data_IF_959683103396
#
_entry.id   IF_959683103396
#
_cell.length_a   1.000
_cell.length_b   1.000
_cell.length_c   1.000
_cell.angle_alpha   90.00
_cell.angle_beta   90.00
_cell.angle_gamma   90.00
#
_symmetry.space_group_name_H-M   'P 1'
#
loop_
_entity.id
_entity.type
_entity.pdbx_description
1 polymer ?
#
# COMPACT_ATOMS: atom_id res chain seq x y z
N UNK A 1 47.74 67.33 -20.20
CA UNK A 1 46.42 66.89 -19.98
C UNK A 1 46.09 65.33 -19.80
N UNK A 2 46.55 64.88 -18.74
CA UNK A 2 46.71 63.45 -18.42
C UNK A 2 45.28 63.78 -17.63
N UNK A 3 44.08 62.76 -18.21
CA UNK A 3 43.50 62.18 -17.43
C UNK A 3 43.34 60.75 -16.82
N UNK A 4 44.17 60.57 -15.94
CA UNK A 4 44.10 59.59 -14.72
C UNK A 4 42.64 58.77 -14.85
N UNK A 5 42.80 57.01 -14.77
CA UNK A 5 41.58 56.66 -15.02
C UNK A 5 41.83 56.38 -13.47
N UNK A 6 40.71 56.44 -12.32
CA UNK A 6 40.84 55.45 -11.17
C UNK A 6 40.24 54.08 -11.43
N UNK A 7 41.30 53.13 -10.93
CA UNK A 7 40.84 51.55 -11.26
C UNK A 7 40.61 51.29 -9.52
N UNK A 8 38.78 51.18 -9.35
CA UNK A 8 38.46 51.09 -7.91
C UNK A 8 38.64 49.70 -8.05
N UNK A 9 39.47 48.99 -7.12
CA UNK A 9 39.57 47.82 -6.49
C UNK A 9 38.61 46.93 -5.78
N UNK A 10 38.10 46.48 -6.42
CA UNK A 10 36.78 45.66 -5.69
C UNK A 10 37.59 44.89 -4.65
N UNK A 11 37.20 45.01 -4.00
CA UNK A 11 37.60 43.88 -2.42
C UNK A 11 36.49 42.35 -2.45
N UNK A 12 37.60 41.55 -3.15
CA UNK A 12 36.85 40.45 -3.30
C UNK A 12 36.94 39.93 -1.82
N UNK A 13 35.35 39.94 -0.98
CA UNK A 13 35.07 39.06 0.03
C UNK A 13 35.23 38.05 0.06
N UNK A 14 36.30 37.37 0.25
CA UNK A 14 36.21 35.99 0.43
C UNK A 14 35.14 35.45 1.25
N UNK A 15 33.99 34.99 1.30
CA UNK A 15 33.06 34.71 2.06
C UNK A 15 33.36 33.01 2.46
N UNK A 16 33.99 32.70 3.53
CA UNK A 16 34.74 31.64 3.94
C UNK A 16 33.52 30.50 3.90
N UNK A 17 33.11 29.86 3.07
CA UNK A 17 32.44 29.02 3.51
C UNK A 17 32.46 27.94 4.96
N UNK A 18 31.56 28.32 6.12
CA UNK A 18 31.34 27.42 7.14
C UNK A 18 31.39 25.60 7.04
N UNK A 19 31.78 24.85 6.79
CA UNK A 19 32.12 23.39 6.58
C UNK A 19 30.35 23.11 7.03
N UNK A 20 29.26 22.64 6.39
CA UNK A 20 28.44 22.38 6.43
C UNK A 20 28.31 20.83 7.13
N UNK A 21 28.36 21.03 8.58
CA UNK A 21 28.46 19.81 9.79
C UNK A 21 27.51 19.28 9.07
N UNK A 22 27.27 18.01 8.40
CA UNK A 22 26.29 16.91 7.59
C UNK A 22 26.41 16.33 9.51
N UNK A 23 25.38 16.87 10.09
CA UNK A 23 24.59 15.94 11.18
C UNK A 23 24.57 14.66 10.46
N UNK A 24 25.23 13.64 11.11
CA UNK A 24 24.79 12.15 10.12
C UNK A 24 23.14 11.96 11.16
N UNK A 25 22.28 11.48 10.25
CA UNK A 25 20.64 11.89 10.76
C UNK A 25 21.19 10.38 11.43
N UNK A 26 20.64 10.79 12.86
CA UNK A 26 20.65 9.77 14.13
C UNK A 26 19.12 8.87 13.41
N UNK A 27 19.44 7.68 13.51
CA UNK A 27 17.96 6.56 13.83
C UNK A 27 17.65 6.77 14.74
N UNK A 28 15.86 7.09 14.31
CA UNK A 28 15.25 7.15 15.76
C UNK A 28 15.28 5.66 16.34
N UNK A 29 15.09 5.73 17.77
CA UNK A 29 15.36 4.90 18.89
C UNK A 29 13.92 4.52 19.06
N UNK A 30 13.95 3.52 18.48
CA UNK A 30 11.79 2.65 19.03
C UNK A 30 11.91 2.34 21.09
N UNK A 31 10.78 3.70 21.16
CA UNK A 31 10.42 3.79 22.63
C UNK A 31 9.85 2.30 23.01
N UNK A 32 9.94 2.48 24.52
CA UNK A 32 9.42 0.64 24.93
C UNK A 32 7.93 0.52 25.03
N UNK A 33 7.29 1.82 24.60
CA UNK A 33 5.82 1.54 24.05
C UNK A 33 5.31 2.66 23.18
N UNK A 34 4.59 2.06 22.30
CA UNK A 34 4.29 2.50 20.92
C UNK A 34 2.95 2.30 20.82
N UNK A 35 2.09 3.91 20.02
CA UNK A 35 0.59 3.48 19.98
C UNK A 35 0.47 2.92 18.66
N UNK A 36 -0.75 2.20 18.45
CA UNK A 36 -1.10 1.75 16.93
C UNK A 36 -2.35 1.77 16.48
N UNK A 37 -2.87 1.79 14.98
CA UNK A 37 -4.16 1.62 14.49
C UNK A 37 -4.04 0.43 13.96
N UNK A 38 -4.53 -0.87 13.86
CA UNK A 38 -4.73 -2.00 13.55
C UNK A 38 -5.86 -1.87 12.23
N UNK A 39 -5.67 -2.06 10.72
CA UNK A 39 -6.68 -1.83 9.75
C UNK A 39 -7.06 -3.21 8.93
N UNK A 40 -8.71 -3.53 9.02
CA UNK A 40 -8.80 -4.80 8.31
C UNK A 40 -9.16 -4.29 7.12
N UNK A 41 -8.35 -4.69 6.14
CA UNK A 41 -8.24 -4.87 4.61
C UNK A 41 -8.56 -6.40 4.08
N UNK A 42 -9.74 -6.64 2.95
CA UNK A 42 -9.97 -7.34 1.88
C UNK A 42 -8.74 -7.19 0.67
N UNK A 43 -7.67 -8.27 1.05
CA UNK A 43 -7.01 -8.20 -0.63
C UNK A 43 -7.32 -9.19 -1.39
N UNK A 44 -6.97 -9.26 -2.49
CA UNK A 44 -7.00 -10.56 -3.40
C UNK A 44 -6.53 -12.12 -3.03
N UNK A 45 -5.58 -11.76 -2.04
CA UNK A 45 -4.44 -13.05 -1.42
C UNK A 45 -4.92 -13.66 -0.33
N UNK A 46 -5.95 -12.84 0.44
CA UNK A 46 -7.25 -12.82 1.68
C UNK A 46 -7.12 -11.81 2.33
N UNK A 47 -7.40 -11.45 3.59
CA UNK A 47 -7.64 -10.79 4.61
C UNK A 47 -6.12 -10.14 5.04
N UNK A 48 -5.78 -8.50 5.21
CA UNK A 48 -4.65 -8.25 5.71
C UNK A 48 -5.43 -7.27 6.62
N UNK A 49 -4.04 -7.54 7.82
CA UNK A 49 -4.55 -6.52 8.81
C UNK A 49 -2.87 -5.60 9.00
N UNK A 50 -3.17 -4.57 8.46
CA UNK A 50 -2.19 -3.84 8.64
C UNK A 50 -2.16 -2.72 9.95
N UNK A 51 -1.18 -3.02 10.53
CA UNK A 51 -1.53 -2.17 11.91
C UNK A 51 0.27 -0.64 11.74
N UNK A 52 -0.18 0.56 11.78
CA UNK A 52 0.03 1.61 11.94
C UNK A 52 0.97 1.92 13.02
N UNK A 53 2.25 1.97 13.48
CA UNK A 53 2.59 2.43 15.28
C UNK A 53 3.24 3.66 14.63
N UNK A 54 3.14 4.61 16.22
CA UNK A 54 3.45 6.15 15.75
C UNK A 54 4.48 6.28 17.26
N UNK A 55 5.35 7.57 16.95
CA UNK A 55 6.10 7.50 18.00
C UNK A 55 6.04 9.02 18.14
N UNK A 56 4.79 9.58 18.20
CA UNK A 56 4.66 10.78 18.29
C UNK A 56 3.17 10.86 18.97
N UNK A 57 2.77 12.08 19.48
CA UNK A 57 1.56 12.50 19.94
C UNK A 57 0.46 12.48 18.48
N UNK A 58 1.27 13.02 17.48
CA UNK A 58 0.80 13.37 16.06
C UNK A 58 0.15 11.74 15.31
N UNK A 59 -0.75 11.11 14.97
CA UNK A 59 -0.95 10.41 14.20
C UNK A 59 -0.18 10.30 13.34
N UNK A 60 0.09 11.51 12.44
CA UNK A 60 1.33 12.07 11.20
C UNK A 60 2.48 11.42 11.47
N UNK A 61 2.88 11.07 12.84
CA UNK A 61 4.12 10.48 12.70
C UNK A 61 4.66 8.99 13.32
N UNK A 62 4.48 8.11 11.85
CA UNK A 62 4.47 6.76 11.33
C UNK A 62 5.92 6.53 11.26
N UNK A 63 5.73 5.93 12.48
CA UNK A 63 7.29 4.84 13.38
C UNK A 63 7.55 3.71 12.20
N UNK A 64 6.59 2.41 12.02
CA UNK A 64 6.80 1.32 11.76
C UNK A 64 5.06 0.72 11.44
N UNK A 65 5.37 -0.24 10.61
CA UNK A 65 3.94 -0.91 9.99
C UNK A 65 4.49 -2.34 9.76
N UNK A 66 3.50 -3.47 10.70
CA UNK A 66 2.98 -4.46 10.35
C UNK A 66 1.90 -4.60 9.39
N UNK A 67 2.60 -5.54 9.06
CA UNK A 67 1.53 -6.57 8.19
C UNK A 67 0.98 -8.28 8.37
N UNK A 68 -0.07 -8.61 8.47
CA UNK A 68 -0.26 -10.36 8.79
C UNK A 68 -0.65 -10.21 8.03
N UNK A 69 -0.95 -11.93 6.97
CA UNK A 69 -2.02 -12.17 6.03
C UNK A 69 -2.42 -13.23 6.91
N UNK A 70 -4.32 -13.69 7.01
CA UNK A 70 -5.10 -14.71 7.67
C UNK A 70 -4.49 -15.68 7.06
N UNK A 71 -3.17 -16.07 6.11
CA UNK A 71 -2.56 -17.32 5.74
C UNK A 71 -1.80 -17.73 6.57
N UNK A 72 -1.79 -18.25 7.75
CA UNK A 72 -0.58 -18.66 8.13
C UNK A 72 0.40 -19.17 7.26
N UNK A 73 1.90 -19.58 7.14
CA UNK A 73 2.47 -20.27 6.70
C UNK A 73 2.50 -20.63 5.67
N UNK A 74 2.12 -19.54 4.41
CA UNK A 74 2.75 -19.18 2.86
C UNK A 74 3.55 -18.37 2.72
N UNK A 75 3.71 -18.74 1.18
CA UNK A 75 5.01 -17.52 0.45
C UNK A 75 4.19 -16.32 0.94
N UNK A 76 3.18 -16.23 0.50
CA UNK A 76 2.46 -14.79 0.45
C UNK A 76 2.53 -14.11 2.14
N UNK A 77 2.41 -14.98 3.03
CA UNK A 77 2.49 -14.35 4.06
C UNK A 77 4.07 -13.92 4.49
N UNK A 78 5.31 -14.47 4.36
CA UNK A 78 6.83 -14.48 4.17
C UNK A 78 6.84 -13.31 3.49
N UNK A 79 6.30 -12.74 2.27
CA UNK A 79 6.46 -11.67 1.18
C UNK A 79 5.83 -10.14 2.13
N UNK A 80 4.92 -10.46 2.97
CA UNK A 80 3.92 -9.43 3.60
C UNK A 80 4.82 -9.26 4.76
N UNK A 81 5.12 -10.30 5.43
CA UNK A 81 6.04 -9.73 6.44
C UNK A 81 7.57 -8.92 6.05
N UNK A 82 8.03 -9.31 4.92
CA UNK A 82 9.17 -8.83 4.42
C UNK A 82 9.21 -7.33 4.23
N UNK A 83 7.98 -7.26 3.73
CA UNK A 83 7.50 -6.14 2.88
C UNK A 83 7.44 -5.13 4.30
N UNK A 84 6.45 -5.77 5.66
CA UNK A 84 6.34 -4.53 6.67
C UNK A 84 7.70 -4.15 7.33
N UNK A 85 8.70 -4.98 7.43
CA UNK A 85 9.80 -5.07 8.30
C UNK A 85 10.51 -3.89 6.90
N UNK A 86 10.41 -3.77 5.56
CA UNK A 86 11.17 -2.97 4.75
C UNK A 86 10.60 -1.78 4.72
N UNK A 87 9.42 -1.36 4.78
CA UNK A 87 8.73 -0.13 5.67
C UNK A 87 8.90 0.31 6.35
N UNK A 88 8.84 -0.46 7.33
CA UNK A 88 9.93 -0.36 9.06
C UNK A 88 11.15 0.38 9.27
N UNK A 89 11.91 -0.49 8.57
CA UNK A 89 12.92 0.11 7.76
C UNK A 89 13.09 1.35 7.29
N UNK A 90 12.79 1.35 6.29
CA UNK A 90 11.92 2.76 5.51
C UNK A 90 11.48 4.08 6.53
N UNK A 91 11.03 3.74 7.35
CA UNK A 91 9.78 4.48 8.28
C UNK A 91 11.14 5.22 9.72
N UNK A 92 12.06 4.40 9.95
CA UNK A 92 13.55 4.69 11.30
C UNK A 92 14.65 4.71 10.19
N UNK A 93 15.13 4.75 9.11
CA UNK A 93 16.15 5.15 8.75
C UNK A 93 16.14 6.41 8.72
N UNK A 94 17.47 7.04 9.04
CA UNK A 94 18.06 8.35 8.92
C UNK A 94 17.64 9.02 7.87
N UNK A 95 17.03 10.12 7.58
CA UNK A 95 16.34 11.07 6.15
C UNK A 95 16.50 12.33 6.49
N UNK A 96 16.59 13.03 5.41
CA UNK A 96 16.43 14.57 5.55
C UNK A 96 14.96 14.70 5.16
N UNK A 97 13.84 14.30 4.98
CA UNK A 97 12.40 14.30 4.65
C UNK A 97 11.86 13.99 5.79
N UNK A 98 10.72 14.26 5.84
CA UNK A 98 10.01 14.38 7.37
C UNK A 98 9.51 12.94 7.15
N UNK A 99 8.86 12.63 8.28
CA UNK A 99 8.33 10.85 8.80
C UNK A 99 6.79 11.10 7.59
N UNK A 100 6.13 11.86 7.50
CA UNK A 100 4.78 12.23 6.88
C UNK A 100 5.31 12.52 4.76
N UNK A 101 6.66 12.95 4.81
CA UNK A 101 6.69 13.09 3.62
C UNK A 101 7.27 11.70 3.01
N UNK A 102 8.09 10.93 4.31
CA UNK A 102 8.49 9.38 3.91
C UNK A 102 7.38 8.81 3.47
N UNK A 103 6.44 8.61 4.45
CA UNK A 103 5.10 7.72 4.67
C UNK A 103 4.40 8.42 2.96
N UNK A 104 4.24 9.60 2.75
CA UNK A 104 3.65 9.92 1.18
C UNK A 104 4.40 9.35 -0.11
N UNK A 105 6.13 9.48 0.04
CA UNK A 105 6.81 8.69 -0.86
C UNK A 105 6.69 7.11 -1.24
N UNK A 106 6.29 6.27 0.03
CA UNK A 106 6.24 5.03 0.30
C UNK A 106 4.80 5.37 -0.23
N UNK A 107 3.73 5.73 0.18
CA UNK A 107 2.38 5.37 -0.60
C UNK A 107 2.36 5.93 -2.18
N UNK A 108 2.93 6.76 -2.76
CA UNK A 108 3.59 7.12 -4.40
C UNK A 108 3.92 5.72 -4.49
N UNK A 109 4.56 5.46 -3.88
CA UNK A 109 5.49 3.51 -5.12
C UNK A 109 4.21 2.34 -4.63
N UNK A 110 3.70 2.65 -3.45
CA UNK A 110 2.61 0.61 -3.66
C UNK A 110 1.33 1.38 -3.81
N UNK A 111 0.85 2.36 -4.31
CA UNK A 111 -0.36 2.56 -5.08
C UNK A 111 -0.37 2.40 -6.31
N UNK A 112 -1.14 1.33 -6.38
CA UNK A 112 -1.89 0.75 -7.85
C UNK A 112 -0.78 -0.02 -8.83
N UNK A 113 -0.35 -0.26 -7.46
CA UNK A 113 0.19 -2.03 -7.64
C UNK A 113 -0.46 -2.91 -7.85
N UNK A 114 -0.61 -3.65 -8.86
CA UNK A 114 -1.99 -4.43 -9.18
C UNK A 114 -1.24 -5.55 -10.09
N UNK A 115 -1.83 -7.04 -9.85
CA UNK A 115 -2.06 -7.73 -10.17
C UNK A 115 -3.46 -8.34 -11.14
N UNK A 116 -3.62 -8.92 -12.05
CA UNK A 116 -4.80 -9.36 -13.03
C UNK A 116 -6.35 -9.52 -11.80
N UNK A 117 -6.19 -9.84 -10.48
CA UNK A 117 -7.19 -10.24 -9.73
C UNK A 117 -7.42 -8.81 -8.56
N UNK A 118 -8.17 -8.33 -8.87
CA UNK A 118 -8.56 -7.02 -8.17
C UNK A 118 -9.88 -7.29 -6.89
N UNK A 119 -10.09 -7.13 -5.45
CA UNK A 119 -11.08 -6.99 -4.75
C UNK A 119 -11.56 -5.99 -4.46
N UNK A 120 -12.44 -5.84 -4.39
CA UNK A 120 -13.41 -4.72 -4.02
C UNK A 120 -13.88 -3.64 -5.14
N UNK A 121 -14.71 -2.63 -4.65
CA UNK A 121 -15.25 -1.74 -6.00
C UNK A 121 -15.18 -0.62 -5.81
N UNK A 122 -14.97 0.62 -6.68
CA UNK A 122 -14.68 2.40 -6.48
C UNK A 122 -13.55 2.14 -5.70
N UNK A 123 -14.18 3.22 -4.25
CA UNK A 123 -12.41 3.79 -2.99
C UNK A 123 -12.17 2.61 -2.85
N UNK A 124 -12.73 1.11 -2.42
CA UNK A 124 -12.28 0.04 -1.48
C UNK A 124 -11.79 -0.69 -2.30
N UNK A 125 -11.32 -0.53 -3.99
CA UNK A 125 -10.75 -1.52 -4.59
C UNK A 125 -9.56 -1.97 -3.99
N UNK A 126 -9.22 -2.87 -4.36
CA UNK A 126 -7.69 -3.45 -3.78
C UNK A 126 -7.12 -4.45 -5.07
N UNK A 127 -6.06 -3.89 -5.48
CA UNK A 127 -5.14 -4.27 -6.78
C UNK A 127 -4.36 -5.54 -5.94
N UNK A 128 -3.97 -5.62 -5.12
CA UNK A 128 -2.63 -5.99 -4.29
C UNK A 128 -2.64 -6.00 -3.03
N UNK A 129 -1.50 -6.88 -1.91
CA UNK A 129 -1.76 -6.24 -0.63
C UNK A 129 -0.07 -4.67 -0.72
N UNK A 130 0.50 -4.79 -1.67
CA UNK A 130 1.24 -3.38 -2.08
C UNK A 130 0.16 -2.21 -1.88
N UNK A 131 -0.89 -2.17 -2.53
CA UNK A 131 -1.77 -1.25 -2.87
C UNK A 131 -2.82 -1.13 -1.64
N UNK A 132 -2.84 -2.24 -1.21
CA UNK A 132 -3.59 -2.28 0.19
C UNK A 132 -2.98 -1.40 1.35
N UNK A 133 -1.86 -1.85 1.20
CA UNK A 133 -0.39 -1.12 2.64
C UNK A 133 -0.75 0.83 2.08
N UNK A 134 -0.46 1.14 0.60
CA UNK A 134 -0.69 2.60 0.27
C UNK A 134 -1.99 3.03 1.03
N UNK A 135 -3.22 2.15 0.78
CA UNK A 135 -4.76 3.04 0.82
C UNK A 135 -4.32 3.05 2.46
N UNK A 136 -3.68 2.14 3.33
CA UNK A 136 -4.11 2.02 4.64
C UNK A 136 -3.21 3.22 4.96
N UNK A 137 -2.41 3.36 4.81
CA UNK A 137 -1.65 4.49 4.76
C UNK A 137 -1.88 5.82 4.66
N UNK A 138 -2.96 6.02 3.47
CA UNK A 138 -3.47 7.61 2.93
C UNK A 138 -4.72 7.60 3.85
N UNK A 139 -5.36 6.52 4.55
CA UNK A 139 -6.54 6.37 5.22
C UNK A 139 -5.91 7.19 6.74
N UNK A 140 -4.67 6.68 6.93
CA UNK A 140 -4.08 6.63 8.16
C UNK A 140 -3.37 8.37 8.63
N UNK A 141 -2.85 9.07 7.41
CA UNK A 141 -2.18 10.21 7.48
C UNK A 141 -4.22 11.14 7.59
N UNK A 142 -4.96 10.46 6.38
CA UNK A 142 -6.28 11.47 6.26
C UNK A 142 -6.75 11.63 7.77
N UNK A 143 -7.04 10.32 8.24
CA UNK A 143 -7.68 10.78 8.96
C UNK A 143 -7.27 11.85 10.76
N UNK A 144 -5.81 12.08 10.24
CA UNK A 144 -5.44 13.31 11.07
C UNK A 144 -5.55 14.51 11.22
N UNK A 145 -6.27 14.83 9.68
CA UNK A 145 -6.66 16.10 9.23
C UNK A 145 -8.20 16.79 9.56
N UNK A 146 -8.74 16.09 10.51
CA UNK A 146 -9.46 16.35 10.73
C UNK A 146 -11.27 16.58 10.06
N UNK A 147 -10.71 16.22 9.12
CA UNK A 147 -12.26 16.10 8.09
C UNK A 147 -12.54 14.46 8.69
N UNK A 148 -13.02 14.15 9.95
CA UNK A 148 -13.85 13.01 10.20
C UNK A 148 -15.34 12.57 9.94
N UNK A 149 -14.93 11.86 8.42
CA UNK A 149 -15.95 10.86 8.02
C UNK A 149 -15.37 9.44 8.61
N UNK A 150 -15.74 9.26 9.57
CA UNK A 150 -15.68 7.54 10.02
C UNK A 150 -15.81 6.88 8.84
N UNK A 151 -15.18 6.16 8.55
CA UNK A 151 -15.06 4.99 7.99
C UNK A 151 -15.27 3.76 8.57
N UNK A 152 -16.37 3.91 10.13
CA UNK A 152 -17.13 3.07 10.62
C UNK A 152 -18.14 2.62 9.31
N UNK A 153 -17.54 2.14 8.55
CA UNK A 153 -18.41 0.81 7.81
C UNK A 153 -17.93 0.06 8.72
N UNK A 154 -19.59 -0.55 8.79
CA UNK A 154 -19.09 -2.33 9.55
C UNK A 154 -18.23 -2.83 8.77
N UNK A 155 -17.48 -3.98 9.26
CA UNK A 155 -16.55 -5.24 8.36
C UNK A 155 -16.73 -5.61 7.33
N UNK A 156 -16.52 -5.59 6.76
CA UNK A 156 -16.98 -6.22 5.11
C UNK A 156 -16.70 -7.35 5.47
N UNK A 157 -18.30 -7.63 6.00
CA UNK A 157 -18.65 -8.89 6.09
C UNK A 157 -19.27 -10.03 4.75
N UNK A 158 -18.14 -9.53 4.06
CA UNK A 158 -18.44 -10.55 2.64
C UNK A 158 -17.83 -11.45 3.05
N UNK A 159 -17.17 -12.04 4.06
CA UNK A 159 -16.30 -13.88 4.62
C UNK A 159 -17.65 -14.07 4.99
N UNK A 160 -19.03 -13.81 4.42
CA UNK A 160 -19.95 -14.98 4.69
C UNK A 160 -20.00 -16.02 2.93
N UNK A 161 -19.89 -17.20 3.71
CA UNK A 161 -20.06 -17.78 2.12
C UNK A 161 -20.70 -17.89 1.10
N UNK A 162 -20.66 -17.53 -0.51
CA UNK A 162 -21.41 -17.02 -1.07
C UNK A 162 -21.78 -18.67 -1.75
N UNK A 163 -22.87 -19.14 -0.38
CA UNK A 163 -24.12 -20.10 -0.66
C UNK A 163 -24.99 -19.05 -1.11
N UNK A 164 -25.09 -18.80 -2.49
CA UNK A 164 -25.65 -18.04 -3.11
C UNK A 164 -27.36 -18.59 -3.02
N UNK A 165 -28.01 -18.07 -1.74
CA UNK A 165 -29.40 -19.04 -2.07
C UNK A 165 -29.92 -17.96 -3.19
N UNK A 166 -29.92 -18.48 -3.98
CA UNK A 166 -30.75 -19.12 -5.42
C UNK A 166 -32.07 -19.36 -5.09
N UNK A 167 -33.11 -18.72 -5.60
CA UNK A 167 -34.44 -19.14 -5.25
C UNK A 167 -34.49 -20.48 -5.55
N UNK A 168 -34.98 -21.28 -4.78
CA UNK A 168 -34.83 -23.02 -5.55
C UNK A 168 -35.97 -23.05 -5.99
N UNK A 169 -36.17 -22.70 -7.57
CA UNK A 169 -36.64 -22.97 -8.61
C UNK A 169 -36.69 -24.49 -9.19
N UNK A 170 -36.59 -25.35 -8.67
CA UNK A 170 -36.74 -27.17 -8.84
C UNK A 170 -36.37 -27.49 -10.14
N UNK A 171 -35.50 -26.56 -11.03
CA UNK A 171 -35.00 -27.09 -11.86
C UNK A 171 -33.71 -26.89 -12.63
N UNK A 172 -32.75 -28.15 -12.10
CA UNK A 172 -31.70 -28.86 -13.00
C UNK A 172 -30.35 -28.91 -12.67
N UNK A 173 -30.54 -30.62 -12.72
CA UNK A 173 -29.01 -31.68 -12.26
C UNK A 173 -28.49 -31.19 -13.71
N UNK A 174 -27.27 -30.39 -13.48
CA UNK A 174 -26.17 -29.87 -14.26
C UNK A 174 -25.45 -29.18 -13.93
N UNK A 175 -23.86 -30.02 -13.63
CA UNK A 175 -23.21 -29.59 -13.15
C UNK A 175 -22.56 -27.92 -13.59
N UNK A 176 -22.70 -27.23 -12.18
CA UNK A 176 -22.74 -25.85 -12.81
C UNK A 176 -21.30 -24.95 -13.37
N UNK A 177 -21.21 -25.36 -14.33
CA UNK A 177 -20.10 -24.29 -15.05
C UNK A 177 -20.04 -22.75 -14.90
N UNK A 178 -19.47 -22.26 -14.37
CA UNK A 178 -19.99 -20.64 -14.29
C UNK A 178 -18.78 -20.36 -14.96
N UNK A 179 -19.15 -19.28 -15.97
CA UNK A 179 -17.86 -18.91 -16.77
C UNK A 179 -17.43 -17.56 -16.66
N UNK A 180 -16.19 -17.94 -16.15
CA UNK A 180 -15.52 -16.23 -15.94
C UNK A 180 -14.94 -15.80 -17.08
N UNK A 181 -14.31 -14.21 -16.74
CA UNK A 181 -13.86 -13.15 -17.83
C UNK A 181 -12.50 -14.00 -17.72
N UNK A 182 -12.06 -14.13 -19.39
CA UNK A 182 -10.98 -14.29 -19.90
C UNK A 182 -9.96 -12.78 -19.93
N UNK A 183 -8.65 -12.89 -19.26
CA UNK A 183 -7.83 -11.69 -19.07
C UNK A 183 -7.48 -11.25 -20.43
N UNK A 184 -7.18 -12.15 -21.31
CA UNK A 184 -6.27 -11.82 -22.65
C UNK A 184 -7.59 -10.52 -23.61
N UNK A 185 -8.78 -11.50 -23.67
CA UNK A 185 -10.02 -11.06 -24.67
C UNK A 185 -11.12 -10.49 -24.07
N UNK A 186 -11.47 -10.44 -22.34
CA UNK A 186 -12.62 -9.91 -21.99
C UNK A 186 -13.66 -10.87 -22.14
N UNK A 187 -13.71 -11.83 -22.94
CA UNK A 187 -14.97 -13.12 -23.47
C UNK A 187 -15.36 -13.84 -21.77
N UNK A 188 -16.85 -13.58 -21.64
CA UNK A 188 -16.91 -14.48 -20.69
C UNK A 188 -17.46 -16.15 -20.85
N UNK A 189 -15.72 -16.22 -21.36
CA UNK A 189 -15.75 -18.10 -21.87
C UNK A 189 -14.74 -18.66 -21.08
N UNK A 190 -14.44 -17.87 -20.08
CA UNK A 190 -12.81 -18.47 -19.33
C UNK A 190 -13.54 -19.66 -18.61
N UNK A 191 -13.54 -20.54 -18.66
CA UNK A 191 -14.11 -22.19 -17.94
C UNK A 191 -13.06 -22.88 -17.31
N UNK A 192 -12.79 -23.36 -16.06
CA UNK A 192 -12.47 -24.62 -15.73
C UNK A 192 -12.77 -26.03 -16.33
N UNK A 193 -11.74 -26.92 -17.12
CA UNK A 193 -11.44 -28.15 -17.67
C UNK A 193 -10.33 -28.62 -17.18
N UNK A 194 -10.22 -29.91 -16.47
CA UNK A 194 -9.42 -31.02 -16.62
C UNK A 194 -8.25 -30.05 -15.39
N UNK A 195 -8.30 -28.77 -14.99
CA UNK A 195 -7.61 -28.56 -13.86
C UNK A 195 -6.88 -27.43 -14.43
N UNK A 196 -7.64 -26.95 -15.69
CA UNK A 196 -7.02 -25.87 -16.21
C UNK A 196 -8.12 -24.97 -16.46
N UNK A 197 -7.59 -23.51 -16.27
CA UNK A 197 -8.85 -22.42 -16.75
C UNK A 197 -8.46 -22.22 -18.33
N UNK A 198 -9.71 -22.20 -19.03
CA UNK A 198 -9.51 -22.40 -20.89
C UNK A 198 -10.80 -21.34 -21.61
N UNK A 199 -10.00 -20.59 -22.17
CA UNK A 199 -10.78 -19.42 -22.86
C UNK A 199 -11.43 -20.24 -23.84
N UNK A 200 -12.58 -20.26 -24.78
CA UNK A 200 -13.07 -20.69 -25.83
C UNK A 200 -13.31 -19.60 -26.87
N UNK A 201 -13.35 -18.04 -26.83
CA UNK A 201 -13.03 -17.20 -27.42
C UNK A 201 -11.87 -17.19 -28.18
N UNK A 202 -9.84 -17.30 -27.06
CA UNK A 202 -9.31 -16.91 -28.04
C UNK A 202 -7.98 -17.77 -27.60
N UNK A 203 -8.41 -19.09 -27.13
CA UNK A 203 -8.00 -20.05 -27.01
C UNK A 203 -6.73 -20.23 -25.48
N UNK A 204 -6.78 -18.93 -24.82
CA UNK A 204 -5.66 -18.75 -23.99
C UNK A 204 -5.68 -19.56 -22.38
N UNK A 205 -5.18 -20.36 -21.87
CA UNK A 205 -5.24 -21.30 -20.65
C UNK A 205 -3.81 -20.84 -19.69
N UNK A 206 -4.80 -21.00 -18.28
CA UNK A 206 -3.76 -21.04 -17.53
C UNK A 206 -4.27 -22.55 -16.36
N UNK A 207 -3.06 -23.24 -16.37
CA UNK A 207 -2.57 -24.06 -15.25
C UNK A 207 -1.34 -23.75 -14.26
#
# INVERSE_FOLDING_TARGET
>A
RDTQVLTVKKEEEETKAEPVRISEPKSRVRSTVLHGTTYRKATPIGTAYITVNCDGPEPADIFEVFINVAKVGSDVAADAEGLGRLISLILRMPSPLNPTQRAQAIIAQLKGIGSGRSMGFGKNRVMSLPDAVAQVLEQHLGSSNGNGQLASGLPDEEDEEDDTLQLDLGLSSAQSVTPDICPVCGNVTFVNIEGCKKCFSCGYSEC
#
